data_IF_490112241077
#
_entry.id   IF_490112241077
#
_cell.length_a   1.000
_cell.length_b   1.000
_cell.length_c   1.000
_cell.angle_alpha   90.00
_cell.angle_beta   90.00
_cell.angle_gamma   90.00
#
_symmetry.space_group_name_H-M   'P 1'
#
loop_
_entity.id
_entity.type
_entity.pdbx_description
1 polymer ?
#
# COMPACT_ATOMS: atom_id res chain seq x y z
N UNK A 1 58.04 26.19 -18.66
CA UNK A 1 57.29 24.88 -18.29
C UNK A 1 55.74 25.04 -17.10
N UNK A 2 54.80 25.13 -17.56
CA UNK A 2 53.56 24.90 -16.60
C UNK A 2 52.75 23.55 -16.71
N UNK A 3 53.04 22.87 -15.88
CA UNK A 3 51.72 21.56 -16.20
C UNK A 3 50.53 21.87 -15.54
N UNK A 4 49.36 22.01 -16.19
CA UNK A 4 48.13 22.38 -15.21
C UNK A 4 47.54 20.92 -15.06
N UNK A 5 47.54 21.05 -13.87
CA UNK A 5 46.63 19.51 -13.34
C UNK A 5 45.13 19.79 -13.61
N UNK A 6 44.94 18.87 -14.45
CA UNK A 6 42.96 19.17 -14.85
C UNK A 6 42.61 18.01 -14.11
N UNK A 7 42.56 18.48 -12.67
CA UNK A 7 41.57 17.41 -11.73
C UNK A 7 40.32 17.00 -12.55
N UNK A 8 40.04 15.69 -12.70
CA UNK A 8 38.62 15.05 -12.93
C UNK A 8 38.15 15.00 -12.04
N UNK A 9 37.38 15.69 -11.80
CA UNK A 9 35.87 15.86 -10.75
C UNK A 9 34.95 14.68 -11.39
N UNK A 10 35.24 13.72 -10.72
CA UNK A 10 33.99 12.39 -10.78
C UNK A 10 32.54 12.99 -10.24
N UNK A 11 31.67 13.32 -10.83
CA UNK A 11 31.01 13.64 -10.08
C UNK A 11 30.05 12.01 -10.69
N UNK A 12 29.72 10.92 -9.61
CA UNK A 12 29.20 10.00 -9.72
C UNK A 12 27.97 10.58 -9.94
N UNK A 13 27.29 10.50 -11.42
CA UNK A 13 25.96 10.27 -11.96
C UNK A 13 25.07 9.04 -11.62
N UNK A 14 24.75 8.97 -10.19
CA UNK A 14 23.94 8.11 -9.33
C UNK A 14 22.53 8.58 -10.03
N UNK A 15 22.50 7.21 -11.20
CA UNK A 15 21.71 6.65 -12.05
C UNK A 15 20.54 6.80 -11.22
N UNK A 16 19.51 7.77 -12.79
CA UNK A 16 18.68 7.81 -12.17
C UNK A 16 17.40 6.73 -12.66
N UNK A 17 17.62 5.38 -12.34
CA UNK A 17 16.56 4.66 -12.28
C UNK A 17 16.35 4.53 -10.63
N UNK A 18 14.90 5.46 -11.13
CA UNK A 18 13.78 5.86 -10.05
C UNK A 18 13.51 4.78 -9.13
N UNK A 19 14.07 4.99 -7.96
CA UNK A 19 13.56 4.01 -7.10
C UNK A 19 12.20 3.84 -6.42
N UNK A 20 11.41 3.48 -7.27
CA UNK A 20 9.77 3.35 -6.93
C UNK A 20 9.80 2.98 -5.88
N UNK A 21 9.62 3.96 -4.77
CA UNK A 21 9.00 3.40 -3.33
C UNK A 21 7.83 2.53 -3.32
N UNK A 22 8.39 0.95 -2.56
CA UNK A 22 7.59 -0.27 -2.24
C UNK A 22 6.61 0.39 -1.45
N UNK A 23 5.42 0.39 -1.85
CA UNK A 23 4.09 0.59 -0.79
C UNK A 23 3.99 2.23 -0.82
N UNK A 24 4.40 2.73 -1.50
CA UNK A 24 4.07 3.77 -2.42
C UNK A 24 2.58 3.56 -2.29
N UNK A 25 1.53 4.73 -2.39
CA UNK A 25 0.47 4.78 -3.16
C UNK A 25 0.22 4.59 -4.82
N UNK A 26 1.62 5.20 -5.22
CA UNK A 26 2.25 4.92 -6.82
C UNK A 26 2.34 3.65 -6.90
N UNK A 27 3.20 3.00 -6.27
CA UNK A 27 3.12 1.57 -6.37
C UNK A 27 2.11 0.39 -6.61
N UNK A 28 1.00 1.12 -5.45
CA UNK A 28 -0.25 0.20 -5.54
C UNK A 28 -0.99 0.10 -6.75
N UNK A 29 -1.32 1.31 -6.97
CA UNK A 29 -1.08 2.08 -8.38
C UNK A 29 -1.36 0.71 -9.34
N UNK A 30 0.50 0.56 -9.24
CA UNK A 30 0.91 -0.31 -10.56
C UNK A 30 0.88 -1.98 -10.10
N UNK A 31 0.27 -2.46 -9.08
CA UNK A 31 0.02 -3.52 -8.49
C UNK A 31 -0.97 -3.74 -7.87
N UNK A 32 -1.92 -3.82 -8.45
CA UNK A 32 -3.23 -3.88 -7.90
C UNK A 32 -3.62 -5.18 -6.77
N UNK A 33 -2.95 -6.26 -7.14
CA UNK A 33 -2.96 -7.95 -6.45
C UNK A 33 -2.69 -7.48 -4.95
N UNK A 34 -1.48 -6.67 -4.82
CA UNK A 34 -0.55 -6.34 -3.49
C UNK A 34 -1.10 -5.16 -3.29
N UNK A 35 -1.62 -3.82 -3.65
CA UNK A 35 -2.66 -2.99 -3.20
C UNK A 35 -3.99 -3.41 -3.02
N UNK A 36 -5.03 -4.83 -3.00
CA UNK A 36 -5.62 -5.53 -3.07
C UNK A 36 -5.60 -6.30 -1.45
N UNK A 37 -4.76 -6.81 -0.93
CA UNK A 37 -4.35 -8.06 -0.40
C UNK A 37 -3.86 -6.98 0.67
N UNK A 38 -3.04 -5.98 0.82
CA UNK A 38 -2.28 -5.02 1.97
C UNK A 38 -4.08 -4.34 2.25
N UNK A 39 -5.05 -4.06 1.70
CA UNK A 39 -5.57 -3.18 1.80
C UNK A 39 -6.63 -3.97 2.35
N UNK A 40 -6.82 -5.52 2.21
CA UNK A 40 -7.36 -6.70 2.93
C UNK A 40 -6.90 -6.64 4.60
N UNK A 41 -5.67 -6.88 4.25
CA UNK A 41 -4.71 -7.16 5.68
C UNK A 41 -5.22 -5.51 6.73
N UNK A 42 -4.97 -5.04 6.23
CA UNK A 42 -5.32 -3.30 7.22
C UNK A 42 -6.97 -3.61 7.57
N UNK A 43 -8.03 -4.04 6.50
CA UNK A 43 -9.26 -4.05 6.67
C UNK A 43 -9.70 -5.01 8.19
N UNK A 44 -9.39 -6.16 8.01
CA UNK A 44 -9.34 -7.20 8.91
C UNK A 44 -8.37 -6.91 10.50
N UNK A 45 -7.21 -6.17 10.32
CA UNK A 45 -6.62 -5.91 11.74
C UNK A 45 -7.19 -4.48 11.95
N UNK A 46 -7.78 -3.84 11.29
CA UNK A 46 -7.87 -2.40 11.93
C UNK A 46 -6.69 -1.21 12.05
N UNK A 47 -5.71 -2.07 11.54
CA UNK A 47 -4.37 -1.35 11.26
C UNK A 47 -4.62 0.31 10.24
N UNK A 48 -5.50 1.12 10.23
CA UNK A 48 -5.27 2.72 9.44
C UNK A 48 -4.49 3.30 9.79
N UNK A 49 -4.21 3.19 11.02
CA UNK A 49 -3.32 4.28 11.83
C UNK A 49 -2.02 3.98 10.57
N UNK A 50 -1.47 3.05 10.05
CA UNK A 50 -0.19 2.60 9.43
C UNK A 50 -0.21 3.41 7.85
N UNK A 51 0.88 4.05 8.01
CA UNK A 51 0.80 4.72 6.64
C UNK A 51 0.83 3.83 5.17
N UNK A 52 1.30 2.79 5.63
CA UNK A 52 1.23 1.68 4.19
C UNK A 52 -0.35 1.22 3.96
N UNK A 53 -0.82 1.52 5.43
CA UNK A 53 -2.29 1.06 4.90
C UNK A 53 -3.43 2.25 4.40
N UNK A 54 -2.97 3.52 4.81
CA UNK A 54 -3.39 4.81 4.35
C UNK A 54 -3.16 5.53 2.76
N UNK A 55 -1.47 4.58 2.51
CA UNK A 55 -1.15 4.53 1.10
C UNK A 55 -2.25 3.28 0.10
N UNK A 56 -2.33 2.28 0.49
CA UNK A 56 -3.29 1.10 0.21
C UNK A 56 -4.65 1.58 0.01
N UNK A 57 -4.90 2.21 1.18
CA UNK A 57 -6.72 2.95 0.45
C UNK A 57 -6.62 3.89 0.00
N UNK A 58 -5.58 4.57 -0.36
CA UNK A 58 -5.62 5.86 -1.07
C UNK A 58 -5.68 5.34 -2.65
N UNK A 59 -5.02 4.33 -3.01
CA UNK A 59 -4.67 3.80 -4.14
C UNK A 59 -6.33 2.97 -4.67
N UNK A 60 -6.31 1.92 -3.64
CA UNK A 60 -7.60 1.53 -3.68
C UNK A 60 -9.05 2.25 -4.08
N UNK A 61 -9.21 3.64 -3.44
CA UNK A 61 -10.21 4.81 -3.79
C UNK A 61 -9.73 5.19 -4.86
N UNK A 62 -8.72 5.41 -5.61
CA UNK A 62 -7.90 5.73 -6.49
C UNK A 62 -8.79 5.30 -8.03
N UNK A 63 -8.34 3.87 -8.03
CA UNK A 63 -8.69 2.92 -8.89
C UNK A 63 -10.07 1.90 -8.42
N UNK A 64 -10.89 2.22 -7.96
CA UNK A 64 -12.13 1.97 -7.76
C UNK A 64 -13.00 1.74 -8.81
N UNK A 65 -12.58 2.22 -10.08
CA UNK A 65 -13.21 2.33 -11.06
C UNK A 65 -12.87 0.83 -11.79
N UNK A 66 -11.93 0.50 -11.54
CA UNK A 66 -11.40 -0.52 -12.37
C UNK A 66 -12.35 -1.96 -11.88
N UNK A 67 -12.14 -3.05 -12.93
CA UNK A 67 -13.13 -3.88 -12.44
C UNK A 67 -12.37 -4.94 -11.29
N UNK A 68 -10.91 -5.27 -11.43
CA UNK A 68 -10.57 -5.97 -10.28
C UNK A 68 -10.25 -5.58 -9.26
N UNK A 69 -9.75 -4.17 -8.73
CA UNK A 69 -10.26 -3.50 -8.03
C UNK A 69 -11.17 -3.94 -7.11
N UNK A 70 -12.53 -3.26 -7.80
CA UNK A 70 -13.87 -3.38 -7.67
C UNK A 70 -13.52 -4.57 -6.89
N UNK A 71 -13.44 -5.67 -7.77
CA UNK A 71 -13.85 -7.25 -6.93
C UNK A 71 -12.88 -7.53 -5.83
N UNK A 72 -11.96 -6.96 -5.83
CA UNK A 72 -11.20 -7.06 -4.97
C UNK A 72 -11.47 -6.35 -3.36
N UNK A 73 -11.93 -5.14 -3.47
CA UNK A 73 -12.49 -4.16 -2.51
C UNK A 73 -13.81 -5.31 -2.12
N UNK A 74 -14.68 -5.75 -2.39
CA UNK A 74 -16.25 -6.53 -2.00
C UNK A 74 -15.60 -7.58 -1.84
N UNK A 75 -14.69 -8.51 -1.85
CA UNK A 75 -13.85 -9.68 -1.22
C UNK A 75 -13.47 -9.39 0.23
N UNK A 76 -12.72 -8.33 0.20
CA UNK A 76 -12.20 -7.59 1.34
C UNK A 76 -12.99 -7.51 2.67
N UNK A 77 -14.49 -7.24 2.11
CA UNK A 77 -15.83 -6.69 2.54
C UNK A 77 -16.39 -8.22 3.10
N UNK A 78 -16.54 -8.98 2.19
CA UNK A 78 -16.95 -10.61 2.52
C UNK A 78 -15.68 -10.90 3.72
N UNK A 79 -14.62 -10.86 3.65
CA UNK A 79 -14.13 -11.99 4.50
C UNK A 79 -14.10 -10.98 6.10
N UNK A 80 -14.29 -9.39 5.84
CA UNK A 80 -14.31 -8.72 7.28
C UNK A 80 -15.37 -9.08 7.44
N UNK A 81 -16.77 -9.71 7.28
CA UNK A 81 -17.96 -9.93 7.23
C UNK A 81 -17.76 -11.41 8.25
N UNK A 82 -16.79 -12.07 7.57
CA UNK A 82 -16.91 -13.45 7.88
C UNK A 82 -16.33 -13.41 9.14
N UNK A 83 -15.41 -12.33 9.64
CA UNK A 83 -13.96 -12.35 10.58
C UNK A 83 -15.68 -12.17 12.02
N UNK A 84 -16.64 -11.27 11.83
CA UNK A 84 -17.62 -10.40 12.40
C UNK A 84 -18.30 -11.55 12.86
N UNK A 85 -19.11 -12.44 12.24
CA UNK A 85 -19.71 -13.58 12.09
C UNK A 85 -18.96 -14.73 12.95
N UNK A 86 -18.09 -14.58 13.28
CA UNK A 86 -17.12 -15.50 14.31
C UNK A 86 -17.20 -15.19 15.60
N UNK A 87 -16.94 -13.92 15.52
CA UNK A 87 -16.63 -12.92 16.97
C UNK A 87 -17.73 -13.05 17.61
N UNK A 88 -17.95 -13.69 18.86
CA UNK A 88 -19.04 -13.71 20.23
C UNK A 88 -19.49 -12.32 20.60
N UNK A 89 -20.22 -11.86 20.22
CA UNK A 89 -20.47 -10.69 21.10
C UNK A 89 -21.30 -10.79 22.31
N UNK A 90 -20.33 -10.53 23.37
CA UNK A 90 -20.43 -10.65 25.03
C UNK A 90 -21.95 -9.94 25.52
N UNK A 91 -22.66 -10.63 26.10
CA UNK A 91 -23.67 -10.65 26.17
C UNK A 91 -23.91 -9.32 27.46
N UNK A 92 -24.38 -8.25 26.92
CA UNK A 92 -24.26 -7.09 28.16
C UNK A 92 -25.37 -7.55 28.82
N UNK A 93 -26.35 -8.07 29.12
CA UNK A 93 -27.62 -8.06 29.79
C UNK A 93 -27.07 -8.63 31.37
N UNK A 94 -26.23 -9.26 31.33
CA UNK A 94 -25.98 -10.01 32.89
C UNK A 94 -25.32 -8.83 33.57
N UNK A 95 -25.88 -7.97 34.48
CA UNK A 95 -25.86 -6.80 35.04
C UNK A 95 -26.72 -7.30 36.07
#
# INVERSE_FOLDING_TARGET
MKKTLVTLIFIPLFLLTGCEDKYSKEWFIKNHDEMIAKYTECLLDHSWSEQICQNAKNAMKQERGQPDVEKGRKAAFDALKKQIATQKVPDLNHF
#
